data_IF_169963339512
#
_entry.id   IF_169963339512
#
_cell.length_a   1.000
_cell.length_b   1.000
_cell.length_c   1.000
_cell.angle_alpha   90.00
_cell.angle_beta   90.00
_cell.angle_gamma   90.00
#
_symmetry.space_group_name_H-M   'P 1'
#
loop_
_entity.id
_entity.type
_entity.pdbx_description
1 polymer ?
#
# COMPACT_ATOMS: atom_id res chain seq x y z
N UNK A 1 -11.65 -77.49 70.38
CA UNK A 1 -10.60 -77.10 69.61
C UNK A 1 -10.37 -75.81 69.35
N UNK A 2 -10.34 -74.04 69.97
CA UNK A 2 -10.47 -73.30 69.35
C UNK A 2 -9.11 -72.97 69.77
N UNK A 3 -8.84 -72.23 68.48
CA UNK A 3 -6.96 -71.64 68.65
C UNK A 3 -7.10 -70.09 69.55
N UNK A 4 -6.11 -70.03 69.93
CA UNK A 4 -5.91 -68.74 70.94
C UNK A 4 -4.91 -67.43 70.13
N UNK A 5 -5.01 -66.60 71.19
CA UNK A 5 -3.80 -65.23 70.39
C UNK A 5 -4.22 -64.21 69.41
N UNK A 6 -4.58 -62.78 69.34
CA UNK A 6 -3.56 -62.15 69.81
C UNK A 6 -3.87 -61.02 69.85
N UNK A 7 -4.14 -60.32 71.15
CA UNK A 7 -4.38 -58.41 71.43
C UNK A 7 -3.59 -58.26 71.57
N UNK A 8 -2.96 -57.53 70.77
CA UNK A 8 -1.78 -56.45 70.71
C UNK A 8 -2.37 -54.64 70.60
N UNK A 9 -2.73 -54.53 71.61
CA UNK A 9 -2.76 -53.02 72.19
C UNK A 9 -1.21 -52.01 71.96
N UNK A 10 -0.98 -51.46 70.90
CA UNK A 10 -0.09 -50.37 71.29
C UNK A 10 -0.29 -48.94 70.98
N UNK A 11 -0.64 -48.00 72.12
CA UNK A 11 -0.86 -46.56 71.92
C UNK A 11 0.60 -46.06 71.24
N UNK A 12 1.51 -45.76 70.21
CA UNK A 12 2.28 -44.77 70.13
C UNK A 12 1.65 -43.17 69.69
N UNK A 13 2.63 -42.47 71.01
CA UNK A 13 2.30 -41.03 71.29
C UNK A 13 3.44 -40.71 70.50
N UNK A 14 2.86 -39.35 69.44
CA UNK A 14 3.96 -38.95 68.30
C UNK A 14 5.25 -38.23 68.92
N UNK A 15 6.25 -38.68 68.86
CA UNK A 15 7.18 -37.62 69.40
C UNK A 15 7.56 -36.64 67.54
N UNK A 16 7.11 -35.46 68.18
CA UNK A 16 7.00 -34.10 67.75
C UNK A 16 8.74 -33.68 67.60
N UNK A 17 9.25 -34.38 66.32
CA UNK A 17 10.62 -33.61 65.87
C UNK A 17 10.51 -32.20 65.89
N UNK A 18 11.10 -31.56 66.36
CA UNK A 18 11.48 -29.79 66.57
C UNK A 18 12.49 -29.74 65.27
N UNK A 19 12.73 -30.41 64.43
CA UNK A 19 13.48 -29.71 63.34
C UNK A 19 12.53 -30.19 62.04
N UNK A 20 11.23 -30.50 62.05
CA UNK A 20 10.46 -30.43 61.11
C UNK A 20 10.45 -28.70 60.53
N UNK A 21 9.61 -27.79 61.33
CA UNK A 21 9.66 -26.44 61.11
C UNK A 21 10.71 -25.69 60.53
N UNK A 22 12.26 -26.00 61.12
CA UNK A 22 13.29 -25.33 60.51
C UNK A 22 13.96 -25.73 59.03
N UNK A 23 13.76 -26.93 58.68
CA UNK A 23 13.74 -27.00 57.15
C UNK A 23 12.72 -26.97 56.65
N UNK A 24 11.25 -27.05 56.82
CA UNK A 24 10.17 -26.25 56.02
C UNK A 24 10.57 -25.07 55.39
N UNK A 25 11.12 -23.88 56.73
CA UNK A 25 11.26 -22.56 56.48
C UNK A 25 12.57 -22.48 55.76
N UNK A 26 13.61 -22.86 55.88
CA UNK A 26 14.73 -22.60 54.88
C UNK A 26 13.91 -23.29 53.44
N UNK A 27 13.27 -24.03 52.71
CA UNK A 27 12.74 -24.60 51.89
C UNK A 27 11.92 -23.52 51.25
N UNK A 28 11.22 -23.19 52.11
CA UNK A 28 10.46 -21.28 51.59
C UNK A 28 11.34 -20.43 51.16
N UNK A 29 12.36 -20.29 52.25
CA UNK A 29 12.90 -19.31 51.84
C UNK A 29 14.23 -19.43 50.58
N UNK A 30 14.18 -20.82 50.41
CA UNK A 30 15.26 -20.78 49.23
C UNK A 30 14.69 -20.77 47.97
N UNK A 31 13.18 -21.27 47.61
CA UNK A 31 12.05 -21.53 46.68
C UNK A 31 12.09 -19.45 46.36
N UNK A 32 11.57 -18.99 47.62
CA UNK A 32 11.35 -17.69 47.88
C UNK A 32 12.67 -16.23 47.01
N UNK A 33 13.67 -16.98 47.55
CA UNK A 33 15.13 -16.44 46.48
C UNK A 33 15.29 -16.70 44.79
N UNK A 34 14.90 -18.06 44.92
CA UNK A 34 15.05 -18.69 43.44
C UNK A 34 14.11 -18.11 42.16
N UNK A 35 13.01 -17.53 42.94
CA UNK A 35 11.62 -16.95 42.39
C UNK A 35 12.11 -14.94 41.96
N UNK A 36 12.85 -14.88 43.15
CA UNK A 36 13.46 -13.21 42.83
C UNK A 36 14.35 -13.26 42.12
N UNK A 37 15.20 -14.37 41.78
CA UNK A 37 16.31 -14.25 41.06
C UNK A 37 15.88 -14.21 40.05
N UNK A 38 14.89 -15.27 39.66
CA UNK A 38 14.26 -15.39 38.18
C UNK A 38 13.82 -14.47 37.36
N UNK A 39 12.62 -13.62 37.77
CA UNK A 39 12.30 -12.31 37.77
C UNK A 39 13.19 -11.48 37.15
N UNK A 40 14.38 -11.11 38.26
CA UNK A 40 15.37 -10.11 38.20
C UNK A 40 16.40 -10.94 36.67
N UNK A 41 15.99 -11.42 36.13
CA UNK A 41 17.05 -12.14 35.19
C UNK A 41 16.41 -12.40 34.00
N UNK A 42 14.73 -12.55 33.85
CA UNK A 42 14.06 -12.53 32.86
C UNK A 42 13.59 -11.35 32.07
N UNK A 43 13.59 -10.35 32.73
CA UNK A 43 13.68 -9.09 32.69
C UNK A 43 14.58 -7.56 33.58
N UNK A 44 14.96 -7.02 32.97
CA UNK A 44 14.65 -6.26 31.97
C UNK A 44 16.20 -6.03 30.62
N UNK A 45 15.97 -6.42 29.54
CA UNK A 45 17.08 -5.79 28.44
C UNK A 45 16.57 -4.34 28.45
N UNK A 46 17.21 -3.79 28.80
CA UNK A 46 17.19 -1.81 28.84
C UNK A 46 18.02 -1.83 27.58
N UNK A 47 16.91 -1.10 26.76
CA UNK A 47 16.90 -1.24 25.33
C UNK A 47 18.35 0.18 25.57
N UNK A 48 18.97 0.02 24.43
CA UNK A 48 19.92 1.00 24.56
C UNK A 48 19.57 2.06 23.90
N UNK A 49 19.91 2.95 24.61
CA UNK A 49 19.69 4.58 24.38
C UNK A 49 19.88 4.89 23.20
N UNK A 50 18.91 5.74 21.93
CA UNK A 50 19.16 5.83 20.76
C UNK A 50 20.05 7.17 20.38
N UNK A 51 21.12 6.39 19.87
CA UNK A 51 22.16 7.59 19.24
C UNK A 51 21.80 8.50 18.24
N UNK A 52 21.23 9.43 18.68
CA UNK A 52 21.24 10.61 17.65
C UNK A 52 22.76 10.61 16.43
N UNK A 53 22.39 9.30 15.66
CA UNK A 53 23.16 9.69 13.87
C UNK A 53 22.33 10.62 13.53
N UNK A 54 22.55 12.05 13.35
CA UNK A 54 21.86 12.85 12.43
C UNK A 54 22.84 12.26 10.73
N UNK A 55 22.11 11.40 10.10
CA UNK A 55 22.67 11.58 8.94
C UNK A 55 22.64 12.84 8.60
N UNK A 56 23.87 13.09 7.71
CA UNK A 56 24.29 14.58 6.80
C UNK A 56 23.60 14.37 6.26
N UNK A 57 22.55 15.87 5.93
CA UNK A 57 21.95 16.33 5.47
C UNK A 57 22.48 16.25 3.74
N UNK A 58 21.54 15.56 3.44
CA UNK A 58 21.88 15.82 1.15
C UNK A 58 21.51 17.36 1.33
N UNK A 59 23.02 17.82 0.89
CA UNK A 59 22.60 19.26 0.72
C UNK A 59 22.51 19.42 -0.85
N UNK A 60 20.86 19.69 -1.43
CA UNK A 60 19.87 19.94 -1.81
C UNK A 60 21.06 21.35 -2.78
N UNK A 61 21.58 21.15 -3.98
CA UNK A 61 22.07 21.97 -4.74
C UNK A 61 20.76 23.44 -5.16
N UNK A 62 21.37 24.69 -4.21
CA UNK A 62 20.41 25.76 -4.47
C UNK A 62 20.02 25.84 -5.64
N UNK A 63 20.28 25.57 -6.69
CA UNK A 63 20.03 25.64 -8.01
C UNK A 63 18.44 25.36 -7.93
N UNK A 64 17.85 24.56 -7.47
CA UNK A 64 16.37 24.29 -7.70
C UNK A 64 15.42 25.04 -6.65
N UNK A 65 15.85 25.55 -5.18
CA UNK A 65 15.27 26.73 -4.60
C UNK A 65 15.47 28.00 -5.57
N UNK A 66 16.48 28.68 -6.10
CA UNK A 66 16.63 29.66 -7.14
C UNK A 66 15.42 29.57 -8.08
N UNK A 67 15.43 28.72 -8.85
CA UNK A 67 14.60 28.36 -10.19
C UNK A 67 13.03 28.25 -9.60
N UNK A 68 12.78 27.91 -7.98
CA UNK A 68 11.31 28.11 -7.70
C UNK A 68 10.99 29.33 -6.85
N UNK A 69 12.30 30.03 -6.03
CA UNK A 69 12.69 31.42 -5.91
C UNK A 69 11.94 32.30 -6.75
N UNK A 70 12.90 31.82 -8.10
CA UNK A 70 12.22 32.80 -9.29
C UNK A 70 10.90 32.60 -10.29
N UNK A 71 10.82 31.71 -10.19
CA UNK A 71 9.41 31.02 -10.56
C UNK A 71 8.18 31.68 -9.77
N UNK A 72 8.05 31.76 -8.17
CA UNK A 72 6.92 32.44 -7.57
C UNK A 72 7.46 34.31 -7.62
N UNK A 73 8.64 34.44 -7.47
CA UNK A 73 8.62 36.29 -7.94
C UNK A 73 8.20 36.59 -9.40
N UNK A 74 8.54 35.28 -10.37
CA UNK A 74 7.84 35.86 -11.76
C UNK A 74 6.06 35.54 -11.74
N UNK A 75 5.64 34.98 -11.16
CA UNK A 75 4.20 34.58 -10.88
C UNK A 75 3.34 35.89 -9.76
N UNK A 76 4.10 36.16 -9.21
CA UNK A 76 3.76 37.80 -8.02
C UNK A 76 3.98 38.65 -9.20
N UNK A 77 5.14 39.02 -10.02
CA UNK A 77 5.20 40.28 -10.93
C UNK A 77 3.92 39.90 -12.31
N UNK A 78 3.80 38.43 -12.17
CA UNK A 78 2.55 38.55 -13.57
C UNK A 78 1.06 38.52 -12.95
N UNK A 79 1.10 38.18 -11.74
CA UNK A 79 -0.13 38.54 -10.91
C UNK A 79 -0.72 39.66 -10.21
N UNK A 80 0.78 40.78 -10.41
CA UNK A 80 -0.14 42.21 -10.24
C UNK A 80 -1.13 42.84 -11.55
N UNK A 81 -2.75 42.94 -10.98
CA UNK A 81 -2.87 43.37 -12.09
C UNK A 81 -2.60 44.93 -12.57
N UNK A 82 -1.94 45.41 -13.47
CA UNK A 82 -2.07 46.28 -14.43
C UNK A 82 -2.92 46.99 -14.63
N UNK A 83 -3.66 47.48 -13.56
CA UNK A 83 -4.73 48.91 -13.66
C UNK A 83 -4.12 49.64 -14.53
N UNK A 84 -4.45 49.50 -16.00
CA UNK A 84 -4.83 50.06 -16.94
C UNK A 84 -5.29 51.28 -16.83
N UNK A 85 -4.85 52.33 -16.07
CA UNK A 85 -5.59 53.33 -16.10
C UNK A 85 -6.21 54.34 -17.65
N UNK A 86 -7.51 54.40 -17.86
CA UNK A 86 -7.70 54.60 -19.00
C UNK A 86 -7.66 55.92 -18.61
N UNK A 87 -7.40 55.93 -19.42
CA UNK A 87 -7.36 57.84 -19.39
C UNK A 87 -8.53 58.05 -20.41
N UNK A 88 -9.53 58.65 -19.98
CA UNK A 88 -10.65 59.29 -20.62
C UNK A 88 -10.61 60.71 -20.95
N UNK A 89 -10.24 60.48 -22.33
CA UNK A 89 -10.15 62.22 -23.05
C UNK A 89 -12.04 62.31 -23.11
N UNK A 90 -12.51 62.55 -22.09
CA UNK A 90 -14.21 62.92 -22.27
C UNK A 90 -14.27 64.48 -22.67
N UNK A 91 -13.04 65.23 -22.78
CA UNK A 91 -13.22 66.94 -23.04
C UNK A 91 -12.76 66.98 -24.10
N UNK A 92 -13.10 67.65 -24.68
CA UNK A 92 -12.93 68.26 -26.04
C UNK A 92 -12.98 67.27 -27.34
N UNK A 93 -14.03 67.92 -28.24
CA UNK A 93 -14.44 67.69 -29.49
C UNK A 93 -16.04 67.47 -30.04
N UNK A 94 -16.61 68.11 -31.26
CA UNK A 94 -17.62 69.11 -31.36
C UNK A 94 -19.01 68.48 -31.64
N UNK A 95 -19.25 69.59 -31.58
CA UNK A 95 -21.21 69.13 -31.41
C UNK A 95 -21.69 68.57 -32.69
N UNK A 96 -21.51 68.50 -33.50
CA UNK A 96 -21.72 67.76 -34.49
C UNK A 96 -20.79 66.65 -35.47
N UNK A 97 -21.00 64.90 -34.70
CA UNK A 97 -20.57 64.11 -35.84
C UNK A 97 -21.40 63.61 -36.86
N UNK A 98 -20.69 63.63 -37.99
CA UNK A 98 -21.81 62.86 -38.96
C UNK A 98 -22.39 61.65 -39.24
N UNK A 99 -23.58 60.91 -39.46
CA UNK A 99 -23.85 60.12 -38.75
C UNK A 99 -23.40 58.68 -39.21
N UNK A 100 -22.92 57.74 -39.09
CA UNK A 100 -22.45 56.14 -39.29
C UNK A 100 -23.06 55.88 -40.26
N UNK A 101 -22.20 54.78 -41.36
CA UNK A 101 -22.83 54.00 -42.45
C UNK A 101 -22.91 53.04 -42.19
N UNK A 102 -24.49 52.50 -41.81
CA UNK A 102 -24.87 51.14 -41.58
C UNK A 102 -23.89 50.10 -41.54
N UNK A 103 -23.10 49.78 -40.44
CA UNK A 103 -22.68 48.27 -40.35
C UNK A 103 -23.39 47.51 -40.69
N UNK A 104 -23.24 46.30 -41.18
CA UNK A 104 -23.85 45.01 -41.35
C UNK A 104 -23.97 44.24 -39.80
N UNK A 105 -25.19 43.94 -39.29
CA UNK A 105 -25.32 43.19 -38.40
C UNK A 105 -24.73 41.13 -39.08
N UNK A 106 -23.33 40.89 -38.27
CA UNK A 106 -23.72 39.49 -38.42
C UNK A 106 -24.25 39.12 -37.18
N UNK A 107 -25.17 38.31 -37.58
CA UNK A 107 -25.44 37.21 -36.39
C UNK A 107 -24.65 36.46 -36.42
N UNK A 108 -24.60 37.03 -34.48
CA UNK A 108 -23.68 36.24 -33.97
C UNK A 108 -24.31 34.50 -33.48
N UNK A 109 -23.86 33.26 -34.14
CA UNK A 109 -24.01 32.31 -34.16
C UNK A 109 -23.29 31.80 -33.61
N UNK A 110 -23.59 31.84 -32.15
CA UNK A 110 -22.29 30.67 -31.63
C UNK A 110 -22.51 29.25 -31.23
N UNK A 111 -22.40 28.29 -32.92
CA UNK A 111 -21.88 26.98 -32.42
C UNK A 111 -20.90 27.14 -34.13
N UNK A 112 -20.06 27.81 -34.27
CA UNK A 112 -18.90 27.21 -35.17
C UNK A 112 -17.77 26.53 -34.46
N UNK A 113 -17.61 25.91 -34.07
CA UNK A 113 -16.27 25.12 -33.27
C UNK A 113 -15.55 25.04 -34.31
N UNK A 114 -14.73 26.53 -33.89
CA UNK A 114 -13.00 27.21 -34.48
C UNK A 114 -12.46 25.22 -34.45
N UNK A 115 -11.89 24.54 -35.24
CA UNK A 115 -10.67 23.82 -34.68
C UNK A 115 -9.10 24.15 -34.20
N UNK A 116 -8.91 25.54 -34.11
CA UNK A 116 -7.78 25.80 -33.28
C UNK A 116 -8.41 26.16 -32.25
N UNK A 117 -9.43 26.32 -31.72
CA UNK A 117 -9.52 26.01 -30.41
C UNK A 117 -9.65 25.38 -29.35
N UNK A 118 -10.13 23.99 -30.18
CA UNK A 118 -9.51 22.50 -29.82
C UNK A 118 -8.21 22.44 -29.78
N UNK A 119 -7.04 22.85 -30.19
CA UNK A 119 -5.91 23.17 -30.27
C UNK A 119 -5.34 23.33 -28.86
N UNK A 120 -6.16 24.60 -28.96
CA UNK A 120 -5.27 25.74 -27.54
C UNK A 120 -5.47 24.51 -26.32
N UNK A 121 -7.07 23.75 -26.11
CA UNK A 121 -7.43 22.47 -24.62
C UNK A 121 -6.04 21.59 -24.66
N UNK A 122 -6.05 21.12 -26.13
CA UNK A 122 -4.86 19.94 -26.17
C UNK A 122 -3.20 20.59 -25.24
N UNK A 123 -3.11 21.50 -25.91
CA UNK A 123 -1.94 22.38 -25.47
C UNK A 123 -1.70 22.65 -23.63
N UNK A 124 -2.93 23.40 -23.36
CA UNK A 124 -3.73 23.65 -22.08
C UNK A 124 -3.57 22.59 -21.14
N UNK A 125 -4.22 20.91 -21.97
CA UNK A 125 -3.77 19.83 -21.33
C UNK A 125 -2.51 19.06 -20.93
N UNK A 126 -2.01 19.75 -21.58
CA UNK A 126 -0.04 19.43 -22.04
C UNK A 126 1.00 20.26 -20.83
N UNK A 127 0.70 21.39 -20.46
CA UNK A 127 0.66 21.92 -19.40
C UNK A 127 -0.35 21.49 -18.02
N UNK A 128 0.69 21.22 -17.54
CA UNK A 128 -0.09 20.76 -15.65
C UNK A 128 -0.68 21.45 -14.98
N UNK A 129 -0.50 22.50 -15.63
CA UNK A 129 -1.54 24.10 -15.08
C UNK A 129 -2.87 23.91 -14.44
N UNK A 130 -3.96 23.51 -15.22
CA UNK A 130 -4.85 22.76 -15.22
C UNK A 130 -5.27 21.86 -13.80
N UNK A 131 -4.43 20.66 -14.29
CA UNK A 131 -4.23 20.09 -12.69
C UNK A 131 -4.41 20.42 -11.67
N UNK A 132 -3.35 21.33 -11.41
CA UNK A 132 -3.38 22.13 -10.36
C UNK A 132 -4.09 23.18 -9.92
N UNK A 133 -4.75 23.61 -10.77
CA UNK A 133 -6.29 24.52 -10.40
C UNK A 133 -7.32 23.76 -10.10
N UNK A 134 -7.41 22.72 -10.52
CA UNK A 134 -8.62 21.88 -10.11
C UNK A 134 -8.31 20.65 -8.79
N UNK A 135 -6.87 21.01 -8.43
CA UNK A 135 -5.97 19.91 -7.41
C UNK A 135 -6.62 20.64 -6.01
N UNK A 136 -7.66 21.50 -5.94
CA UNK A 136 -7.85 22.14 -4.56
C UNK A 136 -9.09 21.40 -4.26
N UNK A 137 -9.83 20.44 -4.84
CA UNK A 137 -10.57 19.29 -4.53
C UNK A 137 -9.96 17.97 -4.40
N UNK A 138 -9.82 17.25 -3.51
CA UNK A 138 -8.83 16.57 -2.78
C UNK A 138 -9.68 15.36 -3.59
N UNK A 139 -9.86 15.10 -5.06
CA UNK A 139 -10.27 13.90 -5.22
C UNK A 139 -9.50 13.04 -5.57
N UNK A 140 -9.70 11.96 -4.06
CA UNK A 140 -9.01 10.42 -4.26
C UNK A 140 -9.24 9.74 -4.79
N UNK A 141 -8.33 9.10 -6.12
CA UNK A 141 -8.14 8.54 -7.35
C UNK A 141 -9.26 7.08 -6.73
N UNK A 142 -10.04 6.62 -7.58
CA UNK A 142 -10.59 5.60 -8.16
C UNK A 142 -10.24 4.56 -8.13
N UNK A 143 -9.54 3.18 -8.03
CA UNK A 143 -8.94 2.18 -8.87
C UNK A 143 -10.03 1.41 -8.74
N UNK A 144 -10.52 1.02 -9.80
CA UNK A 144 -11.46 -0.57 -10.39
C UNK A 144 -9.89 -1.70 -10.96
N UNK A 145 -10.50 -2.58 -10.15
CA UNK A 145 -9.81 -3.62 -10.77
C UNK A 145 -11.13 -5.21 -10.64
N UNK A 146 -11.10 -5.83 -11.44
CA UNK A 146 -12.23 -6.31 -11.71
C UNK A 146 -13.21 -6.43 -11.11
N UNK A 147 -13.92 -5.10 -10.98
CA UNK A 147 -15.11 -4.90 -10.57
C UNK A 147 -14.98 -4.69 -8.89
N UNK A 148 -13.73 -4.54 -8.28
CA UNK A 148 -13.47 -3.97 -6.66
C UNK A 148 -13.03 -2.45 -7.09
N UNK A 149 -13.85 -1.57 -6.62
CA UNK A 149 -13.56 -0.27 -6.52
C UNK A 149 -13.20 0.45 -5.37
N UNK A 150 -11.83 0.86 -5.15
CA UNK A 150 -11.82 1.72 -3.81
C UNK A 150 -11.01 2.79 -4.05
N UNK A 151 -10.39 3.83 -2.99
CA UNK A 151 -10.11 5.11 -3.20
C UNK A 151 -8.65 5.60 -2.92
N UNK A 152 -7.96 5.55 -3.17
CA UNK A 152 -6.72 6.01 -1.99
C UNK A 152 -5.41 7.26 -2.76
N UNK A 153 -4.65 7.31 -2.30
CA UNK A 153 -3.69 7.71 -2.44
C UNK A 153 -2.18 7.50 -3.02
N UNK A 154 -2.10 6.05 -2.34
CA UNK A 154 -0.92 5.19 -2.30
C UNK A 154 -1.58 3.90 -2.71
N UNK A 155 -1.76 3.66 -4.04
CA UNK A 155 -2.22 2.19 -4.47
C UNK A 155 -1.01 1.14 -4.72
N UNK A 156 -1.36 0.07 -4.22
CA UNK A 156 -0.43 -0.87 -4.75
C UNK A 156 -0.86 -2.21 -5.19
N UNK A 157 -0.48 -2.69 -6.42
CA UNK A 157 -1.06 -4.22 -6.70
C UNK A 157 0.01 -5.23 -6.90
N UNK A 158 -0.61 -6.37 -6.54
CA UNK A 158 0.53 -7.50 -6.43
C UNK A 158 -0.22 -8.56 -7.29
N UNK A 159 0.22 -8.95 -8.61
CA UNK A 159 -0.32 -9.98 -8.91
C UNK A 159 0.81 -10.84 -9.07
N UNK A 160 0.10 -12.34 -8.64
CA UNK A 160 0.50 -13.90 -8.65
C UNK A 160 0.55 -13.64 -10.34
N UNK A 161 1.42 -13.88 -11.10
CA UNK A 161 1.82 -14.84 -12.29
C UNK A 161 2.67 -16.35 -12.14
N UNK A 162 2.38 -16.93 -11.13
CA UNK A 162 2.53 -18.20 -11.34
C UNK A 162 1.44 -19.02 -12.54
N UNK A 163 2.16 -20.18 -13.32
CA UNK A 163 1.31 -20.99 -14.08
C UNK A 163 0.08 -21.42 -13.83
N UNK A 164 -0.05 -21.49 -12.15
CA UNK A 164 -1.63 -22.46 -11.91
C UNK A 164 -2.63 -21.50 -11.83
N UNK A 165 -2.12 -19.83 -11.66
CA UNK A 165 -2.78 -18.77 -11.72
C UNK A 165 -3.08 -18.66 -13.08
N UNK A 166 -2.47 -18.53 -13.99
CA UNK A 166 -2.93 -18.16 -15.59
C UNK A 166 -3.86 -19.31 -15.77
N UNK A 167 -3.48 -20.85 -15.46
CA UNK A 167 -4.58 -22.16 -15.81
C UNK A 167 -5.66 -21.48 -15.45
N UNK A 168 -5.87 -21.16 -13.95
CA UNK A 168 -7.32 -20.73 -13.42
C UNK A 168 -8.04 -19.86 -13.79
N UNK A 169 -7.27 -18.55 -14.56
CA UNK A 169 -7.84 -17.71 -14.52
C UNK A 169 -8.49 -17.86 -16.06
N UNK A 170 -7.57 -18.52 -16.99
CA UNK A 170 -8.18 -18.86 -18.26
C UNK A 170 -8.99 -20.15 -18.68
N UNK A 171 -8.98 -20.77 -17.36
CA UNK A 171 -10.50 -21.64 -17.19
C UNK A 171 -11.61 -20.77 -16.44
N UNK A 172 -11.27 -19.78 -15.50
CA UNK A 172 -12.23 -18.89 -15.28
C UNK A 172 -13.08 -17.81 -16.49
N UNK A 173 -12.29 -18.27 -17.45
CA UNK A 173 -12.57 -16.89 -19.05
C UNK A 173 -11.71 -15.80 -19.02
N UNK A 174 -10.66 -15.64 -18.03
CA UNK A 174 -10.06 -14.08 -18.29
C UNK A 174 -8.89 -14.69 -18.81
N UNK A 175 -8.94 -14.62 -19.94
CA UNK A 175 -7.40 -14.84 -20.66
C UNK A 175 -6.20 -13.28 -20.55
N UNK A 176 -5.35 -13.90 -20.75
CA UNK A 176 -3.59 -12.91 -20.22
C UNK A 176 -4.19 -11.57 -21.32
N UNK A 177 -4.52 -11.70 -22.03
CA UNK A 177 -4.80 -10.33 -22.41
C UNK A 177 -6.14 -9.53 -22.10
N UNK A 178 -7.04 -10.23 -22.05
CA UNK A 178 -8.17 -9.34 -20.61
C UNK A 178 -7.22 -9.20 -19.38
N UNK A 179 -6.38 -9.68 -18.77
CA UNK A 179 -5.98 -9.46 -17.85
C UNK A 179 -4.63 -8.39 -17.86
N UNK A 180 -3.82 -8.16 -19.14
CA UNK A 180 -3.34 -6.97 -19.33
C UNK A 180 -4.15 -5.97 -19.84
N UNK A 181 -5.41 -5.73 -19.95
CA UNK A 181 -5.95 -4.91 -20.22
C UNK A 181 -6.99 -4.23 -18.73
N UNK A 182 -7.18 -4.94 -18.21
CA UNK A 182 -7.88 -4.73 -16.62
C UNK A 182 -6.57 -4.08 -16.05
N UNK A 183 -5.54 -4.44 -15.46
CA UNK A 183 -4.55 -3.64 -15.59
C UNK A 183 -3.93 -2.48 -16.03
N UNK A 184 -4.16 -2.38 -17.06
CA UNK A 184 -3.78 -1.31 -18.09
C UNK A 184 -5.28 -0.22 -17.75
N UNK A 185 -6.20 -0.73 -17.49
CA UNK A 185 -7.40 0.22 -17.34
C UNK A 185 -7.37 0.77 -15.90
N UNK A 186 -7.11 -0.01 -15.17
CA UNK A 186 -6.81 0.24 -13.93
C UNK A 186 -5.60 1.23 -13.68
N UNK A 187 -4.19 1.06 -14.06
CA UNK A 187 -3.75 2.00 -14.09
C UNK A 187 -3.64 3.38 -15.30
N UNK A 188 -4.67 3.40 -15.88
CA UNK A 188 -5.32 4.47 -16.73
C UNK A 188 -6.49 5.52 -15.93
N UNK A 189 -7.02 4.66 -15.13
CA UNK A 189 -7.81 5.20 -14.24
C UNK A 189 -7.33 6.37 -13.24
N UNK A 190 -5.92 5.75 -12.90
CA UNK A 190 -5.26 6.76 -11.70
C UNK A 190 -5.59 8.25 -12.34
N UNK A 191 -5.32 9.55 -11.18
CA UNK A 191 -5.28 10.71 -10.99
C UNK A 191 -3.77 10.77 -11.05
N UNK A 192 -3.14 11.56 -11.57
CA UNK A 192 -1.97 12.32 -11.76
C UNK A 192 -1.21 12.72 -10.41
N UNK A 193 -2.14 12.35 -9.25
CA UNK A 193 -1.11 12.68 -7.92
C UNK A 193 -1.32 11.67 -6.90
N UNK A 194 -1.77 10.60 -7.67
CA UNK A 194 -2.19 8.75 -6.69
C UNK A 194 -0.63 8.52 -7.38
N UNK A 195 -0.09 8.22 -6.17
CA UNK A 195 1.15 7.07 -5.97
C UNK A 195 0.52 5.83 -6.47
N UNK A 196 1.46 5.16 -7.40
CA UNK A 196 1.25 3.74 -7.55
C UNK A 196 2.29 2.74 -7.75
N UNK A 197 2.18 1.39 -7.92
CA UNK A 197 3.15 0.25 -7.65
C UNK A 197 2.58 -0.79 -7.93
N UNK A 198 3.87 -1.34 -9.09
CA UNK A 198 3.62 -2.59 -9.56
C UNK A 198 4.41 -3.43 -8.70
N UNK A 199 3.89 -4.95 -8.05
CA UNK A 199 4.45 -5.92 -7.32
C UNK A 199 4.29 -7.42 -8.08
N UNK A 200 4.99 -8.11 -9.40
CA UNK A 200 4.72 -9.34 -9.88
C UNK A 200 5.44 -10.16 -8.49
N UNK A 201 4.65 -11.27 -8.39
CA UNK A 201 5.33 -12.32 -7.58
C UNK A 201 4.67 -13.70 -8.14
N UNK A 202 5.78 -14.76 -7.72
CA UNK A 202 5.26 -16.11 -7.60
C UNK A 202 6.14 -16.70 -6.29
N UNK A 203 7.43 -17.56 -6.82
CA UNK A 203 8.11 -17.71 -6.22
C UNK A 203 8.96 -16.61 -5.81
N UNK A 204 9.78 -15.91 -6.62
CA UNK A 204 10.50 -14.74 -6.58
C UNK A 204 9.23 -13.63 -6.68
N UNK A 205 9.57 -12.33 -6.08
CA UNK A 205 9.58 -11.14 -6.03
C UNK A 205 9.99 -10.14 -6.62
N UNK A 206 9.35 -9.42 -7.48
CA UNK A 206 9.37 -8.03 -8.00
C UNK A 206 8.86 -7.27 -8.17
N UNK A 207 9.11 -5.76 -8.70
CA UNK A 207 8.96 -4.56 -8.39
C UNK A 207 8.68 -3.48 -9.73
N UNK A 208 7.73 -3.16 -10.53
CA UNK A 208 8.24 -1.94 -11.15
C UNK A 208 8.80 -0.89 -11.37
N UNK A 209 9.18 -0.60 -9.96
CA UNK A 209 9.77 0.67 -9.56
C UNK A 209 10.10 -0.13 -8.28
N UNK A 210 10.98 0.24 -7.19
CA UNK A 210 11.55 0.01 -5.73
C UNK A 210 10.65 1.21 -4.66
N UNK A 211 10.22 1.46 -5.33
CA UNK A 211 9.43 3.41 -5.27
C UNK A 211 8.00 3.26 -5.44
N UNK A 212 6.96 3.86 -4.71
CA UNK A 212 5.69 4.48 -5.47
C UNK A 212 6.10 5.44 -6.35
N UNK A 213 5.40 5.71 -7.80
CA UNK A 213 5.50 6.70 -8.14
C UNK A 213 4.44 7.48 -8.81
N UNK A 214 4.36 8.84 -8.75
CA UNK A 214 3.29 9.52 -9.45
C UNK A 214 2.39 9.03 -10.66
N UNK A 215 1.07 8.64 -11.05
CA UNK A 215 -0.03 8.47 -11.83
C UNK A 215 0.26 9.25 -12.70
N UNK A 216 1.60 10.41 -13.26
CA UNK A 216 1.45 11.03 -14.63
C UNK A 216 1.73 10.59 -15.85
N UNK A 217 1.44 10.76 -16.79
CA UNK A 217 1.07 10.15 -18.39
C UNK A 217 2.05 9.71 -18.54
N UNK A 218 3.59 10.34 -18.48
CA UNK A 218 4.84 9.27 -19.06
C UNK A 218 4.37 8.14 -17.99
N UNK A 219 4.65 7.89 -16.78
CA UNK A 219 4.59 6.85 -15.90
C UNK A 219 3.66 5.75 -16.17
N UNK A 220 2.53 5.92 -16.78
CA UNK A 220 1.47 5.59 -16.93
C UNK A 220 1.28 4.73 -18.43
N UNK A 221 2.15 5.04 -19.11
CA UNK A 221 2.53 4.76 -20.42
C UNK A 221 4.19 3.55 -20.23
N UNK A 222 5.09 4.39 -19.31
CA UNK A 222 5.95 3.11 -18.86
C UNK A 222 4.91 1.82 -17.99
N UNK A 223 4.17 1.96 -17.45
CA UNK A 223 3.82 0.91 -16.70
C UNK A 223 3.24 0.32 -17.29
N UNK A 224 2.67 0.32 -18.31
CA UNK A 224 1.67 -0.23 -19.63
C UNK A 224 2.36 -1.35 -20.48
N UNK A 225 3.38 -0.46 -20.83
CA UNK A 225 4.55 -1.43 -21.02
C UNK A 225 5.16 -2.42 -20.92
N UNK A 226 5.45 -2.10 -19.59
CA UNK A 226 5.89 -2.99 -18.03
C UNK A 226 5.04 -3.82 -17.95
N UNK A 227 3.61 -4.05 -17.67
CA UNK A 227 2.82 -4.88 -17.69
C UNK A 227 2.92 -5.51 -18.23
N UNK A 228 2.81 -5.20 -19.89
CA UNK A 228 2.55 -6.23 -21.13
C UNK A 228 3.99 -6.86 -20.69
N UNK A 229 4.73 -6.71 -21.08
CA UNK A 229 6.42 -7.62 -20.93
C UNK A 229 6.52 -8.03 -19.58
N UNK A 230 5.31 -7.89 -18.55
CA UNK A 230 6.25 -8.77 -17.19
C UNK A 230 5.14 -9.59 -16.67
N UNK A 231 4.42 -9.77 -17.12
CA UNK A 231 2.73 -10.49 -16.81
C UNK A 231 3.45 -12.13 -16.58
N UNK A 232 3.96 -12.29 -18.26
CA UNK A 232 4.29 -13.64 -18.30
C UNK A 232 5.97 -13.89 -17.69
N UNK A 233 6.50 -12.62 -17.50
CA UNK A 233 7.72 -13.20 -16.87
C UNK A 233 8.27 -13.86 -15.51
N UNK A 234 9.17 -14.93 -15.79
CA UNK A 234 9.45 -15.31 -15.41
C UNK A 234 10.65 -14.35 -13.86
N UNK A 235 11.41 -13.87 -14.94
CA UNK A 235 12.70 -12.84 -14.65
C UNK A 235 11.85 -11.88 -13.65
N UNK A 236 12.44 -12.13 -12.56
CA UNK A 236 11.88 -10.40 -11.30
C UNK A 236 12.89 -10.21 -10.64
N UNK A 237 12.85 -9.53 -10.39
CA UNK A 237 13.79 -8.33 -9.81
C UNK A 237 13.02 -6.70 -9.12
N UNK A 238 13.92 -6.86 -7.34
CA UNK A 238 13.67 -5.98 -6.55
C UNK A 238 14.59 -6.15 -5.93
N UNK A 239 15.56 -4.23 -5.82
CA UNK A 239 16.09 -3.88 -4.39
C UNK A 239 15.90 -3.89 -3.36
N UNK A 240 14.40 -3.89 -2.99
CA UNK A 240 14.33 -4.05 -1.59
C UNK A 240 14.46 -5.26 -0.73
N UNK A 241 15.00 -4.98 0.30
CA UNK A 241 14.86 -6.86 1.12
C UNK A 241 14.15 -7.42 1.83
N UNK A 242 13.86 -8.33 1.13
CA UNK A 242 12.88 -9.73 1.66
C UNK A 242 13.49 -10.86 1.99
N UNK A 243 13.14 -11.52 3.42
CA UNK A 243 13.26 -12.80 3.70
C UNK A 243 12.71 -13.79 3.22
N UNK A 244 11.69 -14.40 3.30
CA UNK A 244 10.76 -14.82 2.79
C UNK A 244 10.56 -14.49 1.29
N UNK A 245 9.83 -15.94 0.58
CA UNK A 245 9.81 -15.46 -0.68
C UNK A 245 8.18 -15.63 -0.81
N UNK A 246 7.78 -16.13 -2.09
CA UNK A 246 6.42 -15.51 -2.63
C UNK A 246 5.78 -14.63 -2.39
N UNK A 247 4.47 -14.72 -1.66
CA UNK A 247 3.90 -13.67 -1.07
C UNK A 247 3.76 -13.32 0.29
N UNK A 248 4.88 -14.07 1.40
CA UNK A 248 5.26 -13.29 2.26
C UNK A 248 6.49 -12.46 1.86
N UNK A 249 7.13 -12.66 0.85
CA UNK A 249 8.04 -11.61 0.13
C UNK A 249 7.46 -10.01 -0.13
N UNK A 250 6.13 -10.90 -0.80
CA UNK A 250 5.34 -9.76 -2.07
C UNK A 250 5.01 -8.47 -0.78
N UNK A 251 4.21 -9.17 0.33
CA UNK A 251 3.65 -8.76 1.40
C UNK A 251 4.73 -7.63 2.15
N UNK A 252 5.56 -8.35 1.99
CA UNK A 252 7.18 -7.24 2.76
C UNK A 252 7.62 -6.45 1.77
N UNK A 253 7.61 -6.40 0.68
CA UNK A 253 7.93 -5.99 -0.20
C UNK A 253 7.02 -3.83 -0.43
N UNK A 254 5.91 -4.70 -0.56
CA UNK A 254 4.56 -4.26 -0.39
C UNK A 254 4.77 -2.75 0.65
N UNK A 255 4.36 -3.53 2.18
CA UNK A 255 4.66 -2.72 2.87
C UNK A 255 5.74 -1.73 3.44
N UNK A 256 7.20 -2.19 2.56
CA UNK A 256 8.01 -1.05 2.46
C UNK A 256 7.92 0.45 1.82
N UNK A 257 6.65 -0.17 0.28
CA UNK A 257 6.03 1.34 -0.23
C UNK A 257 4.89 1.98 0.19
N UNK A 258 4.84 2.09 1.31
CA UNK A 258 3.92 2.44 2.42
C UNK A 258 2.53 3.03 1.96
N UNK A 259 1.73 1.45 1.20
CA UNK A 259 0.65 1.58 0.94
C UNK A 259 -0.64 1.97 1.34
N UNK A 260 -1.77 2.76 1.08
CA UNK A 260 -2.81 3.16 1.69
C UNK A 260 -3.88 1.68 1.16
N UNK A 261 -3.71 1.05 -0.11
CA UNK A 261 -4.95 0.15 -0.69
C UNK A 261 -3.63 -0.82 -1.27
N UNK A 262 -3.59 -1.93 -1.23
CA UNK A 262 -3.38 -3.24 -1.66
C UNK A 262 -4.55 -3.84 -2.31
N UNK A 263 -4.27 -3.93 -3.62
CA UNK A 263 -4.85 -5.07 -4.75
C UNK A 263 -4.20 -6.55 -4.92
N UNK A 264 -4.39 -7.47 -4.63
CA UNK A 264 -4.02 -8.86 -4.55
C UNK A 264 -4.68 -9.93 -5.57
N UNK A 265 -3.64 -9.98 -6.64
CA UNK A 265 -4.60 -10.85 -7.50
C UNK A 265 -3.90 -12.60 -7.66
N UNK A 266 -4.38 -14.00 -7.42
CA UNK A 266 -4.09 -14.51 -7.52
C UNK A 266 -5.20 -15.53 -7.16
N UNK A 267 -4.84 -17.11 -7.60
CA UNK A 267 -5.87 -18.50 -6.82
C UNK A 267 -5.55 -18.52 -5.52
N UNK A 268 -4.52 -17.66 -5.27
CA UNK A 268 -5.06 -18.47 -3.43
C UNK A 268 -4.45 -19.35 -2.95
N UNK A 269 -3.47 -20.00 -3.58
CA UNK A 269 -2.56 -21.43 -3.50
C UNK A 269 -1.09 -20.72 -3.36
N UNK A 270 -0.24 -20.31 -2.08
CA UNK A 270 1.08 -19.96 -2.52
C UNK A 270 1.89 -21.04 -1.98
N UNK A 271 3.18 -20.57 -2.54
CA UNK A 271 4.36 -21.43 -1.97
C UNK A 271 5.73 -20.58 -1.86
N UNK A 272 6.28 -21.17 -1.08
CA UNK A 272 7.48 -21.16 -0.85
C UNK A 272 8.89 -21.68 -0.43
N UNK A 273 9.81 -21.47 -1.09
CA UNK A 273 11.46 -21.83 -0.89
C UNK A 273 12.15 -22.19 0.87
N UNK A 274 12.39 -22.96 0.67
CA UNK A 274 13.10 -23.37 2.35
C UNK A 274 14.03 -22.37 2.70
N UNK A 275 13.85 -21.87 3.79
CA UNK A 275 14.16 -21.40 3.96
C UNK A 275 15.23 -21.49 5.51
N UNK A 276 16.42 -20.70 6.53
CA UNK A 276 16.94 -21.66 7.84
C UNK A 276 15.24 -21.68 8.84
N UNK A 277 14.00 -21.00 8.22
CA UNK A 277 13.46 -20.81 9.53
C UNK A 277 12.25 -21.65 9.29
N UNK A 278 12.38 -21.95 7.92
CA UNK A 278 10.56 -22.25 6.91
C UNK A 278 11.08 -23.33 6.48
N UNK A 279 10.03 -24.19 5.98
CA UNK A 279 9.99 -25.52 5.07
C UNK A 279 9.58 -25.12 3.79
N UNK A 280 10.41 -25.64 2.69
CA UNK A 280 9.97 -25.11 1.48
C UNK A 280 8.36 -25.99 1.30
N UNK A 281 7.16 -25.26 0.47
CA UNK A 281 6.52 -26.00 0.17
C UNK A 281 4.82 -24.79 0.23
N UNK A 282 3.68 -25.50 0.23
CA UNK A 282 2.84 -24.30 0.58
C UNK A 282 2.62 -23.65 1.66
N UNK A 283 2.27 -22.40 1.73
CA UNK A 283 2.02 -21.60 2.60
C UNK A 283 0.94 -21.62 3.38
N UNK A 284 0.83 -22.13 4.75
CA UNK A 284 -0.63 -21.75 5.41
C UNK A 284 -1.15 -20.72 5.09
N UNK A 285 -2.61 -20.22 4.74
CA UNK A 285 -3.04 -18.95 5.20
C UNK A 285 -2.97 -17.96 7.22
N UNK A 286 -2.15 -19.15 7.51
CA UNK A 286 -2.06 -18.63 9.24
C UNK A 286 -0.94 -17.90 8.92
N UNK A 287 0.09 -18.81 8.36
CA UNK A 287 1.45 -17.60 8.01
C UNK A 287 1.63 -16.23 7.16
N UNK A 288 0.21 -16.29 6.38
CA UNK A 288 0.03 -15.09 6.04
C UNK A 288 -0.58 -14.26 6.79
N UNK A 289 -1.21 -14.89 7.57
CA UNK A 289 -2.28 -13.52 8.54
C UNK A 289 -0.67 -12.97 9.92
N UNK A 290 0.05 -13.90 9.69
CA UNK A 290 0.98 -13.39 10.92
C UNK A 290 2.00 -12.49 10.13
N UNK A 291 2.21 -12.88 8.82
CA UNK A 291 3.07 -12.09 8.51
C UNK A 291 2.25 -10.39 7.97
N UNK A 292 1.38 -10.70 7.72
CA UNK A 292 0.66 -9.03 8.17
C UNK A 292 0.22 -8.20 9.16
N UNK A 293 0.09 -9.35 10.12
CA UNK A 293 -0.01 -8.25 11.74
C UNK A 293 1.43 -8.28 12.08
N UNK A 294 2.89 -9.13 11.77
CA UNK A 294 3.85 -8.57 11.83
C UNK A 294 4.38 -7.22 11.16
N UNK A 295 3.97 -7.42 10.10
CA UNK A 295 4.27 -5.70 9.22
C UNK A 295 3.30 -4.84 9.28
N UNK A 296 2.34 -4.86 9.85
CA UNK A 296 1.33 -3.73 10.75
C UNK A 296 2.06 -2.97 11.30
N UNK A 297 2.44 -3.83 12.57
CA UNK A 297 3.39 -3.58 13.75
C UNK A 297 4.22 -3.02 13.41
N UNK A 298 5.70 -3.62 12.50
CA UNK A 298 6.79 -3.04 12.02
C UNK A 298 6.86 -1.77 11.15
N UNK A 299 5.63 -1.35 10.58
CA UNK A 299 5.53 -0.44 9.53
C UNK A 299 4.60 0.54 10.48
N UNK A 300 3.83 0.27 11.54
CA UNK A 300 2.82 1.33 11.92
C UNK A 300 1.87 1.85 10.85
N UNK A 301 1.58 0.98 9.71
CA UNK A 301 0.32 1.16 8.63
C UNK A 301 -0.20 0.38 7.97
N UNK A 302 -2.11 0.45 8.49
CA UNK A 302 -2.89 -0.40 7.95
C UNK A 302 -3.86 -0.57 6.80
N UNK A 303 -2.81 -0.81 6.03
CA UNK A 303 -3.50 -0.43 4.25
C UNK A 303 -4.89 -1.15 4.21
N UNK A 304 -5.85 -1.03 3.22
CA UNK A 304 -6.85 -1.43 2.70
C UNK A 304 -6.05 -3.22 1.50
N UNK A 305 -6.87 -3.91 1.80
CA UNK A 305 -6.71 -5.06 1.19
C UNK A 305 -7.70 -5.91 0.39
N UNK A 306 -7.84 -5.43 -1.13
CA UNK A 306 -8.47 -6.59 -1.85
C UNK A 306 -7.83 -7.41 -2.55
N UNK A 307 -8.60 -8.55 -2.13
CA UNK A 307 -8.17 -9.94 -3.00
C UNK A 307 -9.30 -10.21 -4.02
N UNK A 308 -8.39 -10.72 -5.27
CA UNK A 308 -8.94 -11.05 -6.44
C UNK A 308 -8.66 -12.54 -6.88
N UNK A 309 -9.23 -13.39 -6.42
CA UNK A 309 -9.45 -14.82 -6.87
C UNK A 309 -9.90 -15.18 -8.41
N UNK A 310 -8.95 -16.23 -8.25
CA UNK A 310 -9.22 -17.16 -9.57
C UNK A 310 -9.42 -18.54 -9.32
N UNK A 311 -10.40 -18.68 -9.58
CA UNK A 311 -11.14 -20.65 -8.93
C UNK A 311 -10.44 -20.68 -7.26
N UNK A 312 -10.69 -20.25 -6.52
CA UNK A 312 -9.73 -19.89 -5.34
C UNK A 312 -10.79 -21.75 -4.39
N UNK A 313 -9.91 -22.19 -4.32
CA UNK A 313 -10.32 -23.69 -3.06
C UNK A 313 -10.95 -22.62 -2.15
N UNK A 314 -12.17 -23.73 -1.39
CA UNK A 314 -13.26 -23.18 -0.48
C UNK A 314 -12.38 -22.70 1.13
N UNK A 315 -11.63 -23.39 1.08
CA UNK A 315 -10.85 -23.11 2.46
C UNK A 315 -9.97 -22.34 2.15
N UNK A 316 -9.10 -21.42 0.98
CA UNK A 316 -8.25 -20.76 1.24
C UNK A 316 -9.47 -19.24 0.87
N UNK A 317 -10.40 -19.24 0.73
CA UNK A 317 -11.87 -18.68 0.52
C UNK A 317 -12.16 -18.00 1.42
N UNK A 318 -12.44 -18.58 2.79
CA UNK A 318 -12.50 -18.27 3.63
C UNK A 318 -11.86 -17.51 4.86
N UNK A 319 -10.37 -17.83 4.88
CA UNK A 319 -9.16 -17.30 4.76
C UNK A 319 -8.70 -15.91 4.51
N UNK A 320 -9.26 -16.09 3.39
CA UNK A 320 -9.10 -14.65 2.67
C UNK A 320 -10.30 -13.74 2.78
N UNK A 321 -11.25 -13.84 2.75
CA UNK A 321 -12.35 -13.16 2.97
C UNK A 321 -11.93 -12.55 4.70
N UNK A 322 -11.82 -13.65 5.75
CA UNK A 322 -11.69 -13.20 7.00
C UNK A 322 -10.64 -12.06 7.15
N UNK A 323 -9.58 -11.99 6.11
CA UNK A 323 -7.99 -11.59 5.93
C UNK A 323 -8.68 -10.16 5.26
N UNK A 324 -9.16 -9.74 4.38
CA UNK A 324 -9.93 -8.53 3.51
C UNK A 324 -10.69 -7.53 4.77
N UNK A 325 -11.88 -8.63 5.32
CA UNK A 325 -12.44 -7.65 6.17
C UNK A 325 -11.67 -7.81 7.76
N UNK A 326 -10.97 -7.63 7.33
CA UNK A 326 -9.82 -7.47 8.84
C UNK A 326 -9.63 -5.96 8.53
N UNK A 327 -8.87 -6.10 7.28
CA UNK A 327 -7.93 -4.93 6.61
C UNK A 327 -8.96 -4.11 5.94
N UNK A 328 -10.52 -4.02 6.14
CA UNK A 328 -11.53 -3.11 5.24
C UNK A 328 -11.37 -3.19 4.03
N UNK A 329 -10.91 -4.40 3.32
CA UNK A 329 -10.90 -4.26 1.63
C UNK A 329 -12.38 -5.51 1.45
N UNK A 330 -12.19 -6.25 0.26
CA UNK A 330 -13.50 -6.96 -0.47
C UNK A 330 -12.13 -8.14 -1.36
N UNK A 331 -13.31 -9.24 -0.93
CA UNK A 331 -13.14 -10.13 -2.33
C UNK A 331 -13.78 -10.74 -3.02
N UNK A 332 -13.32 -11.12 -4.18
CA UNK A 332 -13.93 -11.02 -5.55
C UNK A 332 -13.45 -12.46 -5.82
N UNK A 333 -14.14 -13.39 -5.69
CA UNK A 333 -13.55 -15.18 -6.63
C UNK A 333 -14.17 -15.16 -7.68
N UNK A 334 -13.52 -14.95 -8.76
CA UNK A 334 -13.66 -15.28 -10.77
C UNK A 334 -14.09 -17.25 -10.75
N UNK A 335 -14.97 -17.71 -10.12
CA UNK A 335 -15.22 -19.26 -10.09
C UNK A 335 -16.10 -19.67 -11.44
N UNK A 336 -16.93 -19.00 -11.75
CA UNK A 336 -17.75 -18.40 -12.89
C UNK A 336 -18.47 -17.55 -13.33
N UNK A 337 -18.18 -16.58 -14.23
CA UNK A 337 -19.10 -15.77 -15.18
C UNK A 337 -19.98 -16.64 -16.40
#
# INVERSE_FOLDING_TARGET
MRLPSKESTNESKPRRSKFGPLVLALLIQGGLLLVAVFVVVLVPEFRDDPEFVAKKKIYLPQKELEHKVALAEFQNAASSPMQLERISTAALLPDAMPSLPALPQSEFNPIERNPAALQSDALLGQSGVLGALQGLKTESSSASLFGIEDSGQRILILFDNSSTVWNKASDAGVTTDAFVRELSTLVDGLNANTLFGLVPFARQVGTFRDYMIAAGARNKQEAKRWIVENVRSNRKATQLPFVEDGIQGALTVAFQMEPEVIFIVSDGDFQRSKTAKTSAGDVPWQDVDKTLRALTREYGIEPRIHFIGFKVEPEAADAIQKITRRFGGEFSDFTQR
#
